data_IF_210003296442
#
_entry.id   IF_210003296442
#
_cell.length_a   1.000
_cell.length_b   1.000
_cell.length_c   1.000
_cell.angle_alpha   90.00
_cell.angle_beta   90.00
_cell.angle_gamma   90.00
#
_symmetry.space_group_name_H-M   'P 1'
#
loop_
_entity.id
_entity.type
_entity.pdbx_description
1 polymer ?
#
# COMPACT_ATOMS: atom_id res chain seq x y z
N UNK A 1 27.49 -15.80 9.59
CA UNK A 1 27.78 -14.43 11.18
C UNK A 1 25.82 -14.26 10.86
N UNK A 2 25.27 -14.11 11.80
CA UNK A 2 24.38 -13.45 12.64
C UNK A 2 24.37 -11.86 12.16
N UNK A 3 23.47 -11.33 11.50
CA UNK A 3 23.19 -9.67 10.85
C UNK A 3 23.29 -8.95 12.35
N UNK A 4 24.14 -8.13 12.68
CA UNK A 4 23.87 -7.86 14.22
C UNK A 4 22.96 -6.74 14.26
N UNK A 5 22.82 -6.24 13.47
CA UNK A 5 21.62 -4.63 13.38
C UNK A 5 20.79 -5.14 12.98
N UNK A 6 20.76 -6.68 12.54
CA UNK A 6 18.56 -6.92 12.11
C UNK A 6 18.78 -7.79 13.36
N UNK A 7 19.12 -8.26 14.03
CA UNK A 7 19.43 -9.10 15.14
C UNK A 7 18.67 -7.45 16.62
N UNK A 8 19.53 -6.44 16.44
CA UNK A 8 18.91 -5.44 17.20
C UNK A 8 17.86 -4.89 16.85
N UNK A 9 17.45 -4.57 15.95
CA UNK A 9 16.11 -4.23 15.44
C UNK A 9 15.02 -5.18 15.76
N UNK A 10 15.79 -6.43 15.70
CA UNK A 10 13.97 -7.87 16.31
C UNK A 10 14.14 -7.59 17.66
N UNK A 11 15.09 -7.35 18.50
CA UNK A 11 15.20 -7.19 19.95
C UNK A 11 14.33 -5.93 19.96
N UNK A 12 14.17 -4.58 19.65
CA UNK A 12 13.52 -3.72 19.65
C UNK A 12 12.06 -3.49 19.37
N UNK A 13 11.97 -3.89 18.28
CA UNK A 13 10.76 -4.39 17.81
C UNK A 13 9.95 -5.16 19.01
N UNK A 14 10.47 -6.25 19.44
CA UNK A 14 10.09 -7.57 20.24
C UNK A 14 10.20 -6.87 21.85
N UNK A 15 10.58 -5.63 22.25
CA UNK A 15 10.41 -4.97 23.42
C UNK A 15 9.12 -5.79 24.17
N UNK A 16 9.78 -6.31 25.34
CA UNK A 16 8.82 -6.39 26.51
C UNK A 16 7.73 -5.08 26.91
N UNK A 17 8.47 -4.13 26.82
CA UNK A 17 7.00 -2.88 26.82
C UNK A 17 5.92 -3.03 26.05
N UNK A 18 4.73 -2.96 27.28
CA UNK A 18 3.36 -2.61 26.48
C UNK A 18 2.84 -2.05 25.40
N UNK A 19 3.69 -1.51 24.34
CA UNK A 19 3.47 -0.59 23.07
C UNK A 19 3.57 -1.21 21.82
N UNK A 20 2.91 -0.42 21.08
CA UNK A 20 3.27 -0.98 19.62
C UNK A 20 4.67 -1.61 19.11
N UNK A 21 4.77 -2.81 18.21
CA UNK A 21 5.79 -2.59 17.73
C UNK A 21 6.76 -1.28 16.89
N UNK A 22 8.01 -0.59 17.27
CA UNK A 22 8.47 0.07 17.04
C UNK A 22 8.65 -0.09 15.26
N UNK A 23 7.97 1.11 14.75
CA UNK A 23 8.07 1.46 12.92
C UNK A 23 9.51 1.19 13.03
N UNK A 24 10.30 2.31 12.77
CA UNK A 24 11.34 2.10 12.62
C UNK A 24 11.87 0.95 12.36
N UNK A 25 12.04 0.01 13.70
CA UNK A 25 12.75 -1.37 13.85
C UNK A 25 12.26 -2.20 12.71
N UNK A 26 10.67 -2.55 13.02
CA UNK A 26 9.80 -2.99 11.40
C UNK A 26 9.82 -2.94 10.93
N UNK A 27 10.24 -1.32 10.04
CA UNK A 27 10.78 -0.84 8.85
C UNK A 27 12.22 -1.87 8.24
N UNK A 28 13.21 -1.36 9.59
CA UNK A 28 14.47 -1.82 9.10
C UNK A 28 14.38 -3.84 9.06
N UNK A 29 13.56 -4.30 9.76
CA UNK A 29 13.21 -6.14 9.08
C UNK A 29 12.58 -6.38 7.81
N UNK A 30 12.00 -5.87 7.87
CA UNK A 30 11.52 -5.57 5.90
C UNK A 30 12.65 -5.20 5.29
N UNK A 31 12.89 -3.91 5.50
CA UNK A 31 14.08 -3.48 4.25
C UNK A 31 14.87 -4.45 4.21
N UNK A 32 15.57 -4.82 5.31
CA UNK A 32 16.50 -5.77 5.70
C UNK A 32 16.47 -7.25 4.22
N UNK A 33 15.20 -7.63 4.13
CA UNK A 33 14.87 -8.94 3.34
C UNK A 33 15.25 -8.56 1.74
N UNK A 34 14.57 -7.30 1.69
CA UNK A 34 14.43 -6.55 0.31
C UNK A 34 16.39 -6.43 -0.47
N UNK A 35 16.99 -5.74 0.37
CA UNK A 35 18.64 -5.20 0.47
C UNK A 35 19.29 -6.71 0.15
N UNK A 36 18.99 -7.62 1.11
CA UNK A 36 19.73 -9.41 0.95
C UNK A 36 18.89 -10.16 -0.17
N UNK A 37 17.72 -9.88 -0.86
CA UNK A 37 17.21 -10.52 -1.54
C UNK A 37 16.53 -12.04 -0.72
N UNK A 38 16.63 -11.93 0.98
CA UNK A 38 16.58 -13.20 1.78
C UNK A 38 15.84 -13.12 2.77
N UNK A 39 15.33 -13.71 3.63
CA UNK A 39 14.78 -13.52 4.71
C UNK A 39 15.00 -14.83 5.60
N UNK A 40 16.00 -15.24 5.35
CA UNK A 40 16.11 -16.96 6.06
C UNK A 40 16.61 -16.23 7.73
N UNK A 41 17.58 -15.09 7.46
CA UNK A 41 18.23 -14.72 8.57
C UNK A 41 17.52 -13.95 9.56
N UNK A 42 16.49 -13.60 8.76
CA UNK A 42 15.29 -12.45 9.91
C UNK A 42 14.29 -13.77 10.82
N UNK A 43 13.87 -15.18 10.00
CA UNK A 43 13.39 -16.14 10.82
C UNK A 43 14.58 -16.82 12.12
N UNK A 44 15.38 -17.06 11.77
CA UNK A 44 16.54 -17.37 13.08
C UNK A 44 16.92 -16.54 13.61
N UNK A 45 17.38 -15.27 13.17
CA UNK A 45 17.28 -14.27 14.64
C UNK A 45 16.27 -14.36 15.41
N UNK A 46 14.84 -14.20 15.02
CA UNK A 46 13.83 -14.19 15.38
C UNK A 46 13.71 -15.25 16.48
N UNK A 47 13.96 -16.88 16.06
CA UNK A 47 13.90 -18.08 16.79
C UNK A 47 14.92 -17.93 17.61
N UNK A 48 16.13 -17.62 18.03
CA UNK A 48 17.51 -17.49 18.66
C UNK A 48 16.59 -16.24 20.13
N UNK A 49 15.70 -15.70 19.72
CA UNK A 49 15.52 -14.70 21.14
C UNK A 49 14.79 -15.47 22.00
N UNK A 50 14.59 -15.08 23.58
CA UNK A 50 13.80 -16.25 23.94
C UNK A 50 12.27 -15.11 24.82
N UNK A 51 12.02 -15.02 23.55
CA UNK A 51 11.06 -14.54 23.47
C UNK A 51 9.28 -14.88 24.22
N UNK A 52 9.36 -16.26 24.13
CA UNK A 52 8.17 -17.16 25.51
C UNK A 52 8.43 -17.14 26.26
N UNK A 53 8.94 -16.20 27.34
CA UNK A 53 8.75 -15.94 28.75
C UNK A 53 7.82 -14.63 29.21
N UNK A 54 7.49 -14.28 27.74
CA UNK A 54 6.43 -13.04 27.53
C UNK A 54 5.59 -12.95 26.62
N UNK A 55 4.47 -12.92 27.07
CA UNK A 55 3.06 -13.08 25.84
C UNK A 55 3.16 -11.51 25.29
N UNK A 56 3.79 -10.34 25.58
CA UNK A 56 3.65 -9.34 25.23
C UNK A 56 4.51 -9.38 23.98
N UNK A 57 6.20 -9.94 24.36
CA UNK A 57 6.89 -9.88 23.29
C UNK A 57 7.10 -11.18 22.04
N UNK A 58 6.16 -12.04 22.62
CA UNK A 58 5.82 -13.43 21.76
C UNK A 58 4.58 -12.31 20.57
N UNK A 59 3.66 -11.82 21.34
CA UNK A 59 2.72 -10.84 20.81
C UNK A 59 3.28 -10.13 19.64
N UNK A 60 3.90 -9.37 20.32
CA UNK A 60 4.91 -8.81 18.99
C UNK A 60 5.59 -9.23 17.82
N UNK A 61 5.93 -10.14 18.23
CA UNK A 61 7.24 -11.19 17.48
C UNK A 61 6.14 -11.86 16.24
N UNK A 62 4.53 -12.33 16.27
CA UNK A 62 3.65 -12.54 15.62
C UNK A 62 3.43 -11.28 14.98
N UNK A 63 2.81 -10.06 15.20
CA UNK A 63 3.17 -9.03 14.70
C UNK A 63 4.82 -8.52 13.35
N UNK A 64 5.46 -8.58 13.50
CA UNK A 64 6.71 -8.54 12.96
C UNK A 64 6.59 -9.84 11.76
N UNK A 65 6.27 -10.99 12.58
CA UNK A 65 6.22 -12.11 11.16
C UNK A 65 5.36 -11.92 10.41
N UNK A 66 4.15 -11.11 11.11
CA UNK A 66 3.08 -11.14 9.84
C UNK A 66 3.33 -10.15 8.78
N UNK A 67 3.43 -8.64 9.34
CA UNK A 67 4.13 -7.26 8.37
C UNK A 67 5.36 -7.95 7.21
N UNK A 68 6.46 -8.67 7.94
CA UNK A 68 8.00 -9.38 6.77
C UNK A 68 6.96 -10.26 6.04
N UNK A 69 6.10 -10.92 6.33
CA UNK A 69 5.59 -11.91 5.16
C UNK A 69 4.47 -11.22 4.49
N UNK A 70 3.67 -9.62 4.84
CA UNK A 70 2.74 -8.77 3.66
C UNK A 70 3.97 -8.36 3.03
N UNK A 71 5.03 -7.15 3.73
CA UNK A 71 5.37 -6.15 2.89
C UNK A 71 7.26 -7.01 2.74
N UNK A 72 7.69 -7.78 3.17
CA UNK A 72 9.12 -8.45 2.53
C UNK A 72 9.15 -8.85 1.58
N UNK A 73 10.42 -9.32 1.31
CA UNK A 73 10.48 -9.79 -0.05
C UNK A 73 9.93 -11.03 -0.47
N UNK A 74 9.82 -11.54 -1.62
CA UNK A 74 8.48 -12.79 -1.69
C UNK A 74 9.35 -14.20 -1.42
N UNK A 75 10.75 -13.76 -0.75
CA UNK A 75 10.85 -14.88 -0.73
C UNK A 75 10.69 -15.35 1.28
N UNK A 76 10.36 -14.03 1.87
CA UNK A 76 9.48 -13.60 3.41
C UNK A 76 8.42 -14.98 3.46
N UNK A 77 7.68 -15.01 1.92
CA UNK A 77 6.56 -16.41 2.73
C UNK A 77 6.68 -17.24 1.99
N UNK A 78 7.75 -17.61 1.87
CA UNK A 78 8.63 -19.33 1.31
C UNK A 78 8.97 -19.39 2.37
N UNK A 79 9.97 -18.26 3.20
CA UNK A 79 10.55 -18.86 4.63
C UNK A 79 9.45 -19.11 6.03
N UNK A 80 8.51 -18.00 5.36
CA UNK A 80 7.22 -18.35 6.36
C UNK A 80 6.73 -19.76 6.57
N UNK A 81 6.62 -20.40 5.37
CA UNK A 81 6.20 -21.69 5.11
C UNK A 81 6.99 -22.27 5.66
N UNK A 82 8.43 -22.36 5.50
CA UNK A 82 9.24 -23.50 6.26
C UNK A 82 8.98 -23.32 7.41
N UNK A 83 9.03 -22.34 8.17
CA UNK A 83 8.97 -21.61 9.91
C UNK A 83 7.32 -21.91 9.90
N UNK A 84 6.16 -22.52 9.56
CA UNK A 84 5.21 -22.92 9.74
C UNK A 84 4.72 -23.60 10.98
N UNK A 85 5.38 -24.66 11.27
CA UNK A 85 5.75 -25.75 12.57
C UNK A 85 5.73 -24.65 13.64
N UNK A 86 6.84 -24.13 13.49
CA UNK A 86 7.12 -22.90 14.59
C UNK A 86 6.52 -21.57 15.27
N UNK A 87 5.68 -21.18 13.82
CA UNK A 87 5.02 -20.46 14.37
C UNK A 87 3.64 -20.89 15.29
N UNK A 88 2.95 -22.08 14.68
CA UNK A 88 2.03 -23.19 15.07
C UNK A 88 2.72 -23.31 16.70
N UNK A 89 3.70 -23.95 16.85
CA UNK A 89 4.47 -24.33 18.25
C UNK A 89 4.32 -23.42 19.26
N UNK A 90 4.58 -21.42 18.64
CA UNK A 90 4.70 -20.49 19.36
C UNK A 90 3.46 -20.16 19.42
N UNK A 91 1.87 -20.10 19.36
CA UNK A 91 0.68 -20.04 19.33
C UNK A 91 0.22 -20.78 20.35
N UNK A 92 0.41 -22.28 20.39
CA UNK A 92 0.39 -23.34 21.29
C UNK A 92 1.01 -23.44 22.72
N UNK A 93 1.93 -22.65 22.44
CA UNK A 93 2.85 -22.53 24.28
C UNK A 93 2.36 -21.36 24.90
N UNK A 94 1.63 -20.62 24.44
CA UNK A 94 1.16 -19.32 25.29
C UNK A 94 -1.02 -19.41 25.14
N UNK A 95 -1.19 -21.08 25.37
CA UNK A 95 -2.62 -21.19 25.21
C UNK A 95 -3.03 -20.91 26.48
N UNK A 96 -3.75 -19.95 26.42
CA UNK A 96 -4.93 -19.62 27.92
C UNK A 96 -6.52 -19.29 27.41
N UNK A 97 -7.01 -20.24 28.17
CA UNK A 97 -8.39 -20.54 27.84
C UNK A 97 -9.51 -18.92 28.10
N UNK A 98 -8.38 -17.90 28.69
CA UNK A 98 -9.57 -17.01 29.12
C UNK A 98 -9.34 -15.81 27.79
N UNK A 99 -10.40 -15.66 27.33
CA UNK A 99 -10.81 -14.70 26.09
C UNK A 99 -10.27 -13.23 26.41
N UNK A 100 -9.83 -12.58 25.34
CA UNK A 100 -9.25 -11.11 26.07
C UNK A 100 -7.77 -10.81 26.43
N UNK A 101 -7.32 -11.75 27.24
CA UNK A 101 -6.04 -12.35 26.97
C UNK A 101 -4.91 -12.33 26.15
N UNK A 102 -3.37 -11.93 26.24
CA UNK A 102 -2.31 -12.01 25.53
C UNK A 102 -2.52 -13.38 24.88
N UNK A 103 -2.42 -14.76 25.77
CA UNK A 103 -1.98 -15.98 25.20
C UNK A 103 -3.19 -16.44 24.74
N UNK A 104 -4.55 -15.69 24.59
CA UNK A 104 -5.83 -15.84 23.41
C UNK A 104 -5.48 -15.42 22.18
N UNK A 105 -5.15 -14.32 22.39
CA UNK A 105 -4.93 -13.73 21.14
C UNK A 105 -3.68 -14.09 20.46
N UNK A 106 -2.74 -14.46 21.02
CA UNK A 106 -1.42 -15.15 20.48
C UNK A 106 -1.73 -16.36 19.90
N UNK A 107 -2.41 -17.49 20.10
CA UNK A 107 -3.28 -18.22 19.75
C UNK A 107 -3.74 -18.11 18.19
N UNK A 108 -4.95 -17.39 18.44
CA UNK A 108 -5.64 -16.64 17.60
C UNK A 108 -4.95 -16.61 16.19
N UNK A 109 -4.04 -15.58 16.62
CA UNK A 109 -2.76 -15.06 15.51
C UNK A 109 -2.15 -16.18 14.82
N UNK A 110 -1.74 -17.02 15.57
CA UNK A 110 -0.71 -17.91 15.31
C UNK A 110 -1.48 -18.96 14.07
N UNK A 111 -2.97 -19.10 14.38
CA UNK A 111 -4.17 -19.88 13.67
C UNK A 111 -4.36 -18.96 12.17
N UNK A 112 -4.36 -17.96 12.32
CA UNK A 112 -4.60 -17.05 11.05
C UNK A 112 -3.05 -17.06 10.24
N UNK A 113 -2.22 -16.88 10.97
CA UNK A 113 -1.12 -17.02 10.01
C UNK A 113 -0.73 -18.43 9.38
N UNK A 114 -0.77 -19.41 9.89
CA UNK A 114 -1.01 -20.71 9.63
C UNK A 114 -1.73 -21.04 8.43
N UNK A 115 -3.08 -20.34 8.47
CA UNK A 115 -3.53 -20.30 7.42
C UNK A 115 -3.58 -19.48 6.31
N UNK A 116 -3.25 -18.56 6.35
CA UNK A 116 -2.36 -17.49 5.50
C UNK A 116 -1.39 -18.34 4.60
N UNK A 117 -0.50 -18.53 5.55
CA UNK A 117 0.83 -19.46 4.62
C UNK A 117 0.23 -20.94 4.03
N UNK A 118 -0.90 -21.81 4.53
CA UNK A 118 -1.51 -22.81 3.72
C UNK A 118 -2.25 -22.71 2.64
N UNK A 119 -2.98 -21.07 2.31
CA UNK A 119 -3.72 -20.77 1.63
C UNK A 119 -2.14 -20.35 -0.10
N UNK A 120 -1.23 -19.62 1.00
CA UNK A 120 0.04 -19.79 -0.41
C UNK A 120 0.33 -21.00 -0.70
N UNK A 121 0.62 -21.94 0.05
CA UNK A 121 1.28 -23.28 -0.22
C UNK A 121 0.20 -24.06 -0.99
N UNK A 122 -0.89 -23.74 -1.19
CA UNK A 122 -1.87 -24.39 -2.17
C UNK A 122 -1.74 -23.41 -3.26
N UNK A 123 -2.04 -22.24 -3.41
CA UNK A 123 -1.97 -21.49 -4.42
C UNK A 123 -1.24 -20.95 -4.97
N UNK A 124 -0.29 -21.28 -5.37
CA UNK A 124 1.27 -20.81 -5.82
C UNK A 124 1.26 -19.52 -6.94
N UNK A 125 -0.05 -19.43 -7.74
CA UNK A 125 0.01 -18.14 -8.00
C UNK A 125 0.05 -16.95 -7.21
N UNK A 126 -0.08 -16.95 -5.89
CA UNK A 126 -0.40 -15.87 -4.90
C UNK A 126 1.68 -15.63 -4.26
N UNK A 127 2.35 -15.07 -5.06
CA UNK A 127 3.91 -14.71 -4.71
C UNK A 127 3.84 -13.64 -3.60
N UNK A 128 3.12 -12.91 -3.67
CA UNK A 128 3.13 -11.71 -3.14
C UNK A 128 2.39 -11.88 -1.53
N UNK A 129 2.51 -11.42 -0.42
CA UNK A 129 1.73 -11.42 1.00
C UNK A 129 0.79 -10.72 0.62
N UNK A 130 0.51 -9.74 -0.76
CA UNK A 130 -0.84 -8.32 -0.14
C UNK A 130 -1.69 -8.78 -1.11
N UNK A 131 -1.71 -9.44 -1.81
CA UNK A 131 -2.49 -10.07 -3.22
C UNK A 131 -2.47 -9.00 -4.44
N UNK A 132 -1.38 -8.76 -4.80
CA UNK A 132 -1.65 -7.75 -6.07
C UNK A 132 -2.60 -7.76 -7.07
N UNK A 133 -2.96 -6.76 -7.78
CA UNK A 133 -3.63 -7.06 -8.76
C UNK A 133 -3.32 -8.09 -9.74
N UNK A 134 -1.71 -7.87 -9.95
CA UNK A 134 -0.72 -8.76 -10.93
C UNK A 134 -1.50 -10.56 -10.99
N UNK A 135 -1.34 -10.57 -9.83
CA UNK A 135 -1.55 -12.33 -9.24
C UNK A 135 -3.26 -12.60 -9.79
N UNK A 136 -3.80 -11.44 -9.68
CA UNK A 136 -5.14 -11.56 -10.81
C UNK A 136 -5.13 -11.70 -12.22
N UNK A 137 -4.40 -11.07 -12.53
CA UNK A 137 -4.45 -10.72 -13.98
C UNK A 137 -3.92 -12.68 -14.43
N UNK A 138 -2.83 -12.90 -14.11
CA UNK A 138 -2.10 -14.00 -14.23
C UNK A 138 -3.25 -15.19 -13.91
N UNK A 139 -4.35 -15.11 -12.60
CA UNK A 139 -4.76 -16.26 -12.68
C UNK A 139 -6.16 -16.03 -13.11
N UNK A 140 -6.76 -15.04 -13.58
CA UNK A 140 -8.05 -15.05 -14.79
C UNK A 140 -7.40 -15.53 -16.33
N UNK A 141 -6.26 -15.64 -16.70
CA UNK A 141 -5.92 -16.23 -17.96
C UNK A 141 -6.00 -17.43 -17.61
N UNK A 142 -6.15 -18.14 -16.61
CA UNK A 142 -6.43 -19.45 -16.40
C UNK A 142 -7.79 -19.65 -16.57
N UNK A 143 -8.27 -20.83 -17.59
CA UNK A 143 -9.26 -20.68 -18.86
C UNK A 143 -10.03 -21.63 -17.65
N UNK A 144 -10.21 -22.05 -16.47
CA UNK A 144 -11.37 -23.39 -15.71
C UNK A 144 -11.82 -22.15 -14.92
N UNK A 145 -13.03 -22.26 -14.76
CA UNK A 145 -13.87 -21.43 -13.98
C UNK A 145 -14.17 -22.64 -12.82
N UNK A 146 -13.55 -23.91 -12.45
CA UNK A 146 -13.89 -24.62 -10.74
C UNK A 146 -12.67 -23.87 -10.37
N UNK A 147 -11.55 -24.28 -10.86
CA UNK A 147 -10.15 -23.35 -10.45
C UNK A 147 -10.48 -21.97 -9.93
N UNK A 148 -11.51 -21.12 -10.47
CA UNK A 148 -11.95 -19.63 -9.84
C UNK A 148 -12.28 -20.16 -8.92
N UNK A 149 -12.98 -20.91 -8.83
CA UNK A 149 -14.75 -21.05 -7.94
C UNK A 149 -13.75 -21.55 -6.58
N UNK A 150 -12.78 -22.08 -6.43
CA UNK A 150 -12.04 -23.03 -5.49
C UNK A 150 -11.39 -21.87 -4.66
N UNK A 151 -10.18 -21.07 -5.32
CA UNK A 151 -9.69 -19.66 -5.29
C UNK A 151 -10.74 -19.00 -4.26
N UNK A 152 -11.44 -18.50 -5.12
CA UNK A 152 -12.77 -17.66 -3.98
C UNK A 152 -13.39 -18.23 -2.68
N UNK A 153 -13.65 -19.30 -2.83
CA UNK A 153 -13.89 -20.03 -1.74
C UNK A 153 -13.04 -19.86 -0.39
N UNK A 154 -11.61 -20.31 -0.98
CA UNK A 154 -10.86 -20.32 0.18
C UNK A 154 -9.99 -19.02 0.27
N UNK A 155 -10.53 -17.96 -0.51
CA UNK A 155 -9.75 -16.48 0.01
C UNK A 155 -10.81 -15.73 0.79
N UNK A 156 -12.08 -16.04 1.00
CA UNK A 156 -13.08 -16.07 1.75
C UNK A 156 -13.14 -16.63 3.10
N UNK A 157 -12.34 -18.22 3.09
CA UNK A 157 -12.09 -18.54 4.34
C UNK A 157 -10.96 -18.17 4.76
N UNK A 158 -9.76 -17.18 4.57
CA UNK A 158 -9.22 -16.40 4.68
C UNK A 158 -9.84 -15.49 5.57
N UNK A 159 -10.25 -14.82 4.45
CA UNK A 159 -11.26 -13.50 5.38
C UNK A 159 -11.93 -13.66 6.38
N UNK A 160 -12.63 -15.11 6.39
CA UNK A 160 -13.52 -15.11 7.87
C UNK A 160 -12.11 -15.33 8.99
N UNK A 161 -11.56 -16.25 9.02
CA UNK A 161 -10.10 -16.13 10.14
C UNK A 161 -9.39 -14.98 10.11
N UNK A 162 -9.66 -13.97 8.89
CA UNK A 162 -8.76 -12.44 9.32
C UNK A 162 -9.72 -11.58 10.23
N UNK A 163 -11.11 -11.76 9.83
CA UNK A 163 -12.51 -10.58 10.37
C UNK A 163 -12.44 -11.43 11.90
N UNK A 164 -12.24 -12.55 11.85
CA UNK A 164 -13.05 -13.49 13.35
C UNK A 164 -11.44 -12.69 14.36
N UNK A 165 -10.05 -13.52 14.16
CA UNK A 165 -9.19 -12.77 15.12
C UNK A 165 -9.54 -11.38 14.95
N UNK A 166 -9.65 -10.30 14.32
CA UNK A 166 -9.54 -8.68 14.30
C UNK A 166 -10.69 -8.55 15.59
N UNK A 167 -12.17 -9.08 15.32
CA UNK A 167 -13.30 -9.16 16.42
C UNK A 167 -12.99 -9.46 17.58
N UNK A 168 -11.71 -10.16 17.61
CA UNK A 168 -11.03 -11.00 19.34
C UNK A 168 -10.39 -9.90 19.56
N UNK A 169 -9.47 -9.42 18.76
CA UNK A 169 -8.73 -7.67 19.45
C UNK A 169 -9.54 -6.95 19.64
N UNK A 170 -10.38 -6.26 19.03
CA UNK A 170 -11.76 -5.40 19.58
C UNK A 170 -12.36 -5.69 20.67
N UNK A 171 -12.83 -6.98 21.04
CA UNK A 171 -13.03 -7.24 22.28
C UNK A 171 -12.45 -7.32 23.32
N UNK A 172 -10.75 -7.89 23.51
CA UNK A 172 -9.95 -7.25 24.33
C UNK A 172 -9.92 -5.98 24.54
N UNK A 173 -9.98 -4.99 23.89
CA UNK A 173 -9.83 -3.91 24.15
C UNK A 173 -10.78 -3.13 25.06
N UNK A 174 -11.73 -3.87 24.38
CA UNK A 174 -13.33 -3.20 25.09
C UNK A 174 -13.64 -3.90 26.70
N UNK A 175 -12.81 -4.59 26.74
CA UNK A 175 -13.39 -5.51 28.28
C UNK A 175 -12.42 -4.22 29.21
N UNK A 176 -11.32 -3.99 29.00
CA UNK A 176 -10.34 -3.65 29.45
C UNK A 176 -10.18 -2.17 30.47
N UNK A 177 -11.21 -1.70 29.54
CA UNK A 177 -11.29 0.43 29.65
C UNK A 177 -10.06 0.89 29.54
N UNK A 178 -9.64 0.00 28.63
CA UNK A 178 -7.71 0.38 28.49
C UNK A 178 -7.56 0.40 27.10
N UNK A 179 -7.02 1.66 26.73
CA UNK A 179 -6.42 1.64 24.67
C UNK A 179 -5.40 0.92 24.92
N UNK A 180 -4.81 -0.84 24.77
CA UNK A 180 -3.72 -0.89 24.44
C UNK A 180 -3.09 -0.89 23.20
N UNK A 181 -2.07 0.06 23.12
CA UNK A 181 -1.50 0.26 21.70
C UNK A 181 -1.24 -1.02 20.97
N UNK A 182 -0.35 -1.87 21.87
CA UNK A 182 0.06 -3.24 21.66
C UNK A 182 -0.91 -3.98 20.86
N UNK A 183 -2.00 -4.22 21.79
CA UNK A 183 -3.20 -5.26 21.02
C UNK A 183 -3.48 -4.34 19.94
N UNK A 184 -3.88 -3.12 19.61
CA UNK A 184 -4.22 -2.40 19.00
C UNK A 184 -3.25 -2.17 17.50
N UNK A 185 -2.04 -2.41 17.79
CA UNK A 185 -1.06 -2.74 16.67
C UNK A 185 -1.47 -3.84 15.23
N UNK A 186 -1.93 -4.84 15.94
CA UNK A 186 -2.08 -6.04 15.30
C UNK A 186 -2.99 -5.95 14.38
N UNK A 187 -4.11 -4.93 14.73
CA UNK A 187 -5.16 -4.53 13.73
C UNK A 187 -4.78 -4.22 12.21
N UNK A 188 -3.51 -3.25 12.29
CA UNK A 188 -3.44 -2.15 11.42
C UNK A 188 -2.46 -3.66 9.97
N UNK A 189 -1.41 -4.48 10.32
CA UNK A 189 -1.45 -5.41 9.37
C UNK A 189 -3.08 -6.48 9.08
N UNK A 190 -3.99 -6.56 9.39
CA UNK A 190 -5.42 -7.25 9.18
C UNK A 190 -6.34 -5.95 8.16
N UNK A 191 -6.18 -5.01 9.01
CA UNK A 191 -7.03 -4.12 8.19
C UNK A 191 -6.42 -3.78 6.51
N UNK A 192 -5.01 -4.18 5.95
CA UNK A 192 -4.22 -3.97 4.76
C UNK A 192 -4.77 -5.43 4.37
N UNK A 193 -4.42 -6.55 4.93
CA UNK A 193 -5.21 -7.80 4.78
C UNK A 193 -6.54 -8.19 4.12
N UNK A 194 -7.59 -7.65 4.98
CA UNK A 194 -9.06 -7.49 5.30
C UNK A 194 -9.32 -6.91 3.71
N UNK A 195 -9.09 -6.13 3.55
CA UNK A 195 -9.42 -5.25 2.46
C UNK A 195 -8.69 -5.72 0.93
N UNK A 196 -7.52 -5.94 1.19
CA UNK A 196 -7.11 -6.80 0.04
C UNK A 196 -7.47 -7.50 -0.82
N UNK A 197 -7.70 -8.60 0.45
CA UNK A 197 -8.73 -9.92 0.51
C UNK A 197 -9.99 -9.45 -0.50
N UNK A 198 -10.78 -8.66 0.05
CA UNK A 198 -12.48 -8.12 -0.02
C UNK A 198 -12.09 -7.82 -1.71
N UNK A 199 -11.09 -6.52 -2.20
CA UNK A 199 -10.68 -6.53 -3.51
C UNK A 199 -10.57 -7.56 -4.30
N UNK A 200 -9.50 -7.92 -4.05
CA UNK A 200 -9.24 -9.47 -5.10
C UNK A 200 -10.61 -10.34 -5.11
N UNK A 201 -11.31 -10.68 -4.26
CA UNK A 201 -12.66 -11.60 -4.33
C UNK A 201 -13.74 -10.50 -5.06
N UNK A 202 -13.63 -9.72 -4.82
CA UNK A 202 -14.74 -8.74 -5.73
C UNK A 202 -14.58 -8.81 -6.66
N UNK A 203 -13.14 -8.51 -7.23
CA UNK A 203 -12.51 -8.65 -9.02
C UNK A 203 -12.95 -10.06 -9.43
N UNK A 204 -12.48 -10.75 -8.81
CA UNK A 204 -12.53 -12.44 -9.17
C UNK A 204 -13.82 -12.94 -9.46
N UNK A 205 -15.06 -12.41 -8.38
CA UNK A 205 -16.48 -12.87 -8.65
C UNK A 205 -16.83 -12.13 -10.16
N UNK A 206 -16.54 -10.80 -10.06
CA UNK A 206 -17.12 -10.15 -11.24
C UNK A 206 -16.45 -10.79 -12.83
N UNK A 207 -15.22 -11.29 -12.84
CA UNK A 207 -14.65 -11.86 -14.17
C UNK A 207 -15.22 -13.20 -14.11
N UNK A 208 -15.64 -14.06 -12.78
CA UNK A 208 -16.19 -14.99 -12.99
C UNK A 208 -17.76 -14.71 -13.85
N UNK A 209 -18.38 -14.23 -13.01
CA UNK A 209 -20.06 -13.95 -14.02
C UNK A 209 -20.19 -12.91 -15.56
N UNK A 210 -18.31 -12.44 -15.47
CA UNK A 210 -18.25 -12.09 -16.57
C UNK A 210 -18.23 -13.00 -17.90
N UNK A 211 -17.23 -14.48 -17.25
CA UNK A 211 -16.84 -15.31 -18.55
C UNK A 211 -17.85 -16.71 -18.25
N UNK A 212 -18.72 -16.49 -17.40
CA UNK A 212 -19.67 -17.45 -17.30
C UNK A 212 -20.86 -17.02 -18.12
N UNK A 213 -21.80 -15.75 -18.09
CA UNK A 213 -22.33 -14.92 -18.80
C UNK A 213 -23.81 -15.08 -17.80
N UNK A 214 -23.86 -15.77 -16.92
CA UNK A 214 -24.67 -15.79 -15.83
C UNK A 214 -24.17 -15.65 -14.51
N UNK A 215 -25.11 -15.58 -13.31
CA UNK A 215 -24.56 -15.46 -11.55
C UNK A 215 -25.09 -16.70 -11.06
N UNK A 216 -26.29 -18.06 -12.07
CA UNK A 216 -26.43 -19.01 -11.56
C UNK A 216 -25.87 -19.74 -10.49
N UNK A 217 -24.89 -20.01 -11.62
CA UNK A 217 -23.76 -21.00 -10.51
C UNK A 217 -22.24 -20.42 -9.12
N UNK A 218 -22.77 -19.05 -9.46
CA UNK A 218 -22.27 -18.44 -8.49
C UNK A 218 -22.75 -17.14 -7.08
N UNK A 219 -23.97 -18.20 -7.03
CA UNK A 219 -25.20 -17.09 -6.09
C UNK A 219 -24.60 -17.70 -4.92
N UNK A 220 -24.10 -18.73 -4.28
CA UNK A 220 -23.63 -18.83 -3.13
C UNK A 220 -22.21 -18.26 -2.97
N UNK A 221 -21.90 -18.00 -3.59
CA UNK A 221 -20.09 -17.04 -3.61
C UNK A 221 -20.87 -15.83 -3.35
N UNK A 222 -21.57 -15.51 -3.98
CA UNK A 222 -21.98 -13.91 -4.54
C UNK A 222 -22.74 -13.28 -2.45
N UNK A 223 -23.62 -14.45 -2.35
CA UNK A 223 -24.11 -14.39 -1.13
C UNK A 223 -23.33 -14.31 0.29
N UNK A 224 -22.45 -15.19 -0.02
CA UNK A 224 -21.13 -15.30 1.00
C UNK A 224 -20.58 -13.96 0.81
N UNK A 225 -20.22 -13.76 -0.18
CA UNK A 225 -19.18 -12.56 -0.58
C UNK A 225 -19.49 -10.76 0.34
N UNK A 226 -21.55 -11.22 -0.07
CA UNK A 226 -22.23 -10.04 0.64
C UNK A 226 -22.33 -10.13 2.53
N UNK A 227 -22.18 -11.31 2.92
CA UNK A 227 -22.16 -11.18 4.08
C UNK A 227 -20.75 -10.69 4.40
N UNK A 228 -19.51 -11.14 4.21
CA UNK A 228 -17.87 -11.14 4.60
C UNK A 228 -17.63 -9.28 3.78
N UNK A 229 -18.60 -8.84 3.28
CA UNK A 229 -18.77 -7.43 2.83
C UNK A 229 -19.46 -6.35 4.10
N UNK A 230 -20.13 -6.72 4.54
CA UNK A 230 -20.62 -6.44 5.48
C UNK A 230 -19.74 -5.73 6.99
N UNK A 231 -19.62 -7.22 7.32
CA UNK A 231 -18.52 -7.76 8.49
C UNK A 231 -17.05 -6.03 8.33
N UNK A 232 -16.69 -6.40 7.32
CA UNK A 232 -15.67 -6.00 7.17
C UNK A 232 -15.83 -4.31 6.89
N UNK A 233 -17.04 -4.19 6.48
CA UNK A 233 -17.45 -2.89 6.50
C UNK A 233 -17.70 -2.35 7.95
N UNK A 234 -18.25 -3.03 8.88
CA UNK A 234 -18.08 -3.03 10.74
C UNK A 234 -16.99 -2.88 10.81
N UNK A 235 -16.31 -3.97 10.48
CA UNK A 235 -15.10 -3.62 11.22
C UNK A 235 -13.90 -2.62 10.93
N UNK A 236 -14.41 -1.93 10.08
CA UNK A 236 -13.87 -0.80 9.08
C UNK A 236 -13.97 0.37 10.33
N UNK A 237 -15.71 0.47 10.54
CA UNK A 237 -16.31 1.18 11.10
C UNK A 237 -15.88 1.45 12.11
N UNK A 238 -15.69 0.07 13.24
CA UNK A 238 -14.92 -0.01 14.43
C UNK A 238 -13.54 0.29 14.56
N UNK A 239 -13.01 0.47 13.83
CA UNK A 239 -11.68 0.57 14.02
C UNK A 239 -11.70 2.47 13.73
N UNK A 240 -12.24 2.74 12.83
CA UNK A 240 -12.46 4.50 12.69
C UNK A 240 -12.55 4.96 14.26
N UNK A 241 -13.41 4.26 15.10
CA UNK A 241 -13.38 5.04 16.63
C UNK A 241 -11.96 5.06 17.01
N UNK A 242 -11.10 4.12 16.98
CA UNK A 242 -10.08 3.93 17.47
C UNK A 242 -8.83 4.72 17.24
N UNK A 243 -8.60 6.20 17.75
CA UNK A 243 -7.58 7.08 17.81
C UNK A 243 -6.34 6.73 17.34
N UNK A 244 -6.26 5.81 18.33
CA UNK A 244 -4.51 5.63 18.03
C UNK A 244 -4.20 4.68 17.04
N UNK A 245 -5.17 3.85 16.43
CA UNK A 245 -5.10 3.18 14.74
C UNK A 245 -5.08 4.16 13.82
N UNK A 246 -6.18 5.54 13.81
CA UNK A 246 -6.64 6.35 12.70
C UNK A 246 -5.13 7.23 12.71
N UNK A 247 -4.25 7.20 13.89
CA UNK A 247 -2.73 7.77 13.74
C UNK A 247 -2.09 7.38 12.95
N UNK A 248 -2.08 5.67 12.47
CA UNK A 248 -0.92 5.20 12.22
C UNK A 248 -1.21 4.72 10.73
N UNK A 249 -2.27 4.37 10.48
CA UNK A 249 -2.82 4.32 9.40
C UNK A 249 -4.08 4.74 8.45
N UNK A 250 -4.10 5.36 6.60
CA UNK A 250 -5.16 5.86 6.54
C UNK A 250 -5.95 4.92 6.21
N UNK A 251 -7.24 4.76 6.90
CA UNK A 251 -7.93 3.56 6.89
C UNK A 251 -8.50 3.75 5.38
N UNK A 252 -8.88 2.36 4.70
CA UNK A 252 -9.44 2.34 3.40
C UNK A 252 -10.79 2.42 3.50
N UNK A 253 -11.27 2.95 2.37
CA UNK A 253 -12.92 3.56 2.16
C UNK A 253 -13.59 2.04 1.36
N UNK A 254 -14.16 1.04 1.81
CA UNK A 254 -15.21 0.65 1.56
C UNK A 254 -16.31 1.25 1.12
N UNK A 255 -17.14 1.10 -0.72
CA UNK A 255 -18.48 1.78 -0.60
C UNK A 255 -19.45 0.84 0.46
N UNK A 256 -20.44 1.99 0.53
CA UNK A 256 -21.45 1.61 1.56
C UNK A 256 -22.48 0.63 1.08
N UNK A 257 -22.36 0.05 0.05
CA UNK A 257 -23.10 -0.84 -0.72
C UNK A 257 -22.38 -1.76 -1.41
N UNK A 258 -22.46 -3.06 -0.99
CA UNK A 258 -21.92 -4.10 -2.33
C UNK A 258 -21.82 -4.05 -3.42
N UNK A 259 -20.64 -4.01 -4.16
CA UNK A 259 -20.66 -4.60 -6.01
C UNK A 259 -22.16 -5.48 -6.10
N UNK A 260 -22.74 -4.97 -6.88
CA UNK A 260 -23.88 -5.96 -7.52
C UNK A 260 -23.35 -6.11 -9.07
N UNK A 261 -23.03 -7.35 -9.07
CA UNK A 261 -22.83 -9.18 -9.66
C UNK A 261 -23.85 -8.50 -10.92
N UNK A 262 -24.08 -8.45 -12.05
CA UNK A 262 -25.08 -8.88 -12.84
C UNK A 262 -24.53 -8.70 -14.48
N UNK A 263 -25.22 -10.24 -15.01
CA UNK A 263 -25.02 -9.81 -16.49
C UNK A 263 -25.57 -9.26 -17.09
N UNK A 264 -24.46 -8.56 -18.00
CA UNK A 264 -24.66 -7.15 -19.25
C UNK A 264 -26.35 -7.26 -19.57
N UNK A 265 -26.61 -5.53 -18.97
CA UNK A 265 -27.23 -4.85 -19.83
C UNK A 265 -26.73 -3.70 -19.73
N UNK A 266 -26.26 -2.86 -20.78
CA UNK A 266 -25.72 -1.69 -20.99
C UNK A 266 -25.86 -0.70 -19.88
N UNK A 267 -24.37 -0.43 -18.93
CA UNK A 267 -24.39 0.99 -18.73
C UNK A 267 -22.89 1.05 -19.35
N UNK A 268 -23.25 2.45 -19.99
CA UNK A 268 -22.04 2.67 -20.56
C UNK A 268 -20.44 2.47 -20.35
N UNK A 269 -19.92 1.77 -21.17
CA UNK A 269 -18.53 1.14 -20.89
C UNK A 269 -17.65 1.61 -22.16
N UNK A 270 -17.20 2.55 -21.76
CA UNK A 270 -16.22 3.25 -23.34
C UNK A 270 -14.58 2.17 -22.88
N UNK A 271 -14.81 1.20 -24.21
CA UNK A 271 -13.92 0.16 -24.20
C UNK A 271 -12.52 0.57 -24.13
N UNK A 272 -12.19 -0.27 -22.04
CA UNK A 272 -10.83 -0.32 -21.67
C UNK A 272 -9.66 -0.66 -23.11
N UNK A 273 -9.35 0.18 -23.95
CA UNK A 273 -8.19 -0.46 -25.20
C UNK A 273 -7.33 -0.88 -24.55
N UNK A 274 -6.65 -2.39 -25.15
CA UNK A 274 -5.34 -2.86 -24.40
C UNK A 274 -4.49 -1.86 -24.43
N UNK A 275 -3.95 -1.68 -22.97
CA UNK A 275 -2.81 -0.93 -22.85
C UNK A 275 -1.75 -2.09 -22.74
N UNK A 276 -0.71 -1.37 -23.80
CA UNK A 276 0.47 -2.13 -24.09
C UNK A 276 1.52 -2.26 -22.54
N UNK A 277 2.20 -3.67 -22.67
CA UNK A 277 2.65 -3.34 -20.89
C UNK A 277 3.72 -1.95 -21.10
N UNK A 278 3.29 -1.47 -19.91
CA UNK A 278 3.93 -0.47 -19.17
C UNK A 278 4.85 -0.69 -18.70
N UNK A 279 6.48 0.01 -19.08
CA UNK A 279 7.39 -0.52 -18.02
C UNK A 279 7.48 0.22 -17.08
N UNK A 280 6.94 -0.16 -15.55
CA UNK A 280 6.89 0.63 -14.13
C UNK A 280 8.19 1.31 -14.02
N UNK A 281 8.22 3.07 -14.15
CA UNK A 281 9.16 4.16 -13.87
C UNK A 281 9.32 3.32 -12.32
N UNK A 282 11.43 3.75 -12.23
CA UNK A 282 11.73 3.11 -11.00
C UNK A 282 11.43 4.05 -9.56
N UNK A 283 11.67 3.27 -8.70
CA UNK A 283 11.04 3.39 -7.45
C UNK A 283 11.70 5.07 -7.10
N UNK A 284 12.77 5.76 -7.62
CA UNK A 284 13.75 7.28 -7.37
C UNK A 284 12.41 8.33 -7.89
N UNK A 285 11.24 8.07 -9.07
CA UNK A 285 10.92 9.03 -9.90
C UNK A 285 9.64 9.33 -8.94
N UNK A 286 9.00 8.27 -8.41
CA UNK A 286 7.95 8.60 -7.39
C UNK A 286 7.96 9.38 -6.42
N UNK A 287 9.48 9.20 -5.45
CA UNK A 287 10.27 10.32 -4.53
C UNK A 287 10.51 11.42 -5.17
N UNK A 288 11.31 11.93 -6.32
CA UNK A 288 11.49 13.06 -6.86
C UNK A 288 9.92 13.90 -7.29
N UNK A 289 8.94 13.33 -7.47
CA UNK A 289 7.48 13.84 -7.67
C UNK A 289 6.83 14.01 -6.53
N UNK A 290 6.92 13.51 -5.19
CA UNK A 290 6.63 13.37 -3.87
C UNK A 290 7.11 14.50 -3.01
N UNK A 291 8.41 14.86 -3.31
CA UNK A 291 8.82 16.22 -2.91
C UNK A 291 8.97 17.75 -3.45
N UNK A 292 8.49 17.15 -4.94
CA UNK A 292 8.07 18.27 -5.11
C UNK A 292 6.83 18.95 -5.22
N UNK A 293 6.18 17.92 -4.84
CA UNK A 293 4.75 18.50 -4.86
C UNK A 293 4.63 18.65 -3.23
N UNK A 294 5.43 18.48 -2.17
CA UNK A 294 5.80 18.91 -1.04
C UNK A 294 6.87 20.32 -0.36
N UNK A 295 7.43 20.47 -1.53
CA UNK A 295 7.51 22.04 -2.28
C UNK A 295 6.81 23.01 -2.27
N UNK A 296 5.57 22.48 -3.15
CA UNK A 296 4.78 23.40 -4.15
C UNK A 296 3.76 23.71 -2.67
N UNK A 297 3.32 22.76 -1.80
CA UNK A 297 1.87 22.46 -0.88
C UNK A 297 2.82 23.57 -0.07
N UNK A 298 3.80 24.54 0.22
CA UNK A 298 4.40 25.66 1.54
C UNK A 298 3.96 26.61 1.05
N UNK A 299 3.94 26.61 -0.90
CA UNK A 299 3.61 27.89 -0.85
C UNK A 299 2.43 28.81 -0.76
N UNK A 300 2.60 29.90 0.42
CA UNK A 300 1.98 31.34 0.81
C UNK A 300 2.92 32.11 0.73
N UNK A 301 4.40 32.07 0.16
CA UNK A 301 4.74 33.46 -0.09
C UNK A 301 5.89 33.34 -1.43
N UNK A 302 6.46 34.62 -1.50
CA UNK A 302 7.76 34.52 -2.66
C UNK A 302 8.63 33.95 -2.22
N UNK A 303 9.52 33.03 -3.65
CA UNK A 303 10.38 31.58 -3.96
C UNK A 303 11.82 32.77 -3.50
N UNK A 304 12.55 32.44 -2.32
CA UNK A 304 13.74 32.95 -1.95
C UNK A 304 14.60 31.41 -3.01
N UNK A 305 15.73 32.64 -4.28
CA UNK A 305 16.13 31.66 -5.21
C UNK A 305 17.57 30.23 -4.62
N UNK A 306 16.94 30.15 -3.44
CA UNK A 306 17.72 29.43 -2.77
C UNK A 306 17.74 28.32 -3.34
N UNK A 307 16.31 27.63 -2.69
CA UNK A 307 15.79 26.45 -2.42
C UNK A 307 16.14 25.52 -3.97
N UNK A 308 15.91 26.43 -4.75
CA UNK A 308 15.39 25.39 -6.67
C UNK A 308 16.86 25.33 -6.93
N UNK A 309 18.22 26.08 -6.74
CA UNK A 309 19.28 25.70 -7.44
C UNK A 309 19.78 24.65 -6.42
N UNK A 310 19.59 24.46 -5.37
CA UNK A 310 20.03 23.37 -4.35
C UNK A 310 19.48 21.40 -5.09
N UNK A 311 17.73 21.84 -5.63
CA UNK A 311 17.09 21.20 -5.60
C UNK A 311 17.64 20.21 -7.45
N UNK A 312 18.22 21.28 -7.97
CA UNK A 312 18.90 21.33 -9.42
C UNK A 312 20.07 20.41 -9.30
N UNK A 313 20.91 20.62 -8.51
CA UNK A 313 22.19 20.26 -8.26
C UNK A 313 21.82 18.65 -7.93
N UNK A 314 21.28 18.70 -7.04
CA UNK A 314 21.18 17.05 -6.21
C UNK A 314 20.27 15.84 -7.34
N UNK A 315 19.72 16.72 -8.44
CA UNK A 315 18.49 15.55 -8.95
C UNK A 315 20.20 15.74 -10.57
N UNK A 316 21.41 16.89 -11.05
CA UNK A 316 21.67 16.10 -11.89
C UNK A 316 22.94 15.40 -11.22
N UNK A 317 23.18 14.52 -10.43
CA UNK A 317 23.98 13.43 -9.85
C UNK A 317 23.80 12.30 -10.43
N UNK A 318 22.56 12.19 -10.77
CA UNK A 318 21.94 10.85 -11.57
C UNK A 318 21.81 10.70 -12.81
N UNK A 319 22.67 9.57 -13.18
CA UNK A 319 23.01 9.97 -14.60
C UNK A 319 21.71 9.46 -15.98
N UNK A 320 20.13 9.51 -15.40
CA UNK A 320 19.16 9.03 -16.57
C UNK A 320 17.77 10.31 -16.47
N UNK A 321 17.98 11.04 -16.27
CA UNK A 321 17.00 12.27 -16.27
C UNK A 321 17.27 13.14 -17.07
N UNK A 322 17.64 13.52 -18.43
CA UNK A 322 17.99 15.08 -18.97
C UNK A 322 16.94 15.38 -19.64
N UNK A 323 16.05 14.50 -19.97
CA UNK A 323 14.93 15.60 -20.77
C UNK A 323 13.82 16.05 -19.92
N UNK A 324 13.20 15.65 -18.41
CA UNK A 324 12.40 15.91 -17.76
C UNK A 324 13.14 17.05 -17.08
N UNK A 325 14.20 17.23 -17.08
CA UNK A 325 15.27 17.94 -15.79
C UNK A 325 15.36 19.15 -17.02
N UNK A 326 15.86 19.03 -18.15
CA UNK A 326 15.77 20.21 -19.21
C UNK A 326 13.99 20.74 -19.51
N UNK A 327 13.14 20.65 -19.38
CA UNK A 327 12.00 20.88 -19.71
C UNK A 327 11.77 21.19 -18.31
N UNK A 328 12.14 21.04 -17.21
CA UNK A 328 11.67 21.77 -15.44
C UNK A 328 12.46 22.95 -15.93
N UNK A 329 13.40 23.29 -16.15
CA UNK A 329 14.44 24.30 -15.84
C UNK A 329 13.89 25.13 -16.91
N UNK A 330 13.62 25.16 -18.47
CA UNK A 330 12.91 25.54 -19.57
C UNK A 330 12.09 26.44 -18.57
N UNK A 331 10.96 25.64 -18.51
CA UNK A 331 9.33 26.05 -17.96
C UNK A 331 10.22 27.38 -16.72
N UNK A 332 11.06 26.56 -15.69
CA UNK A 332 11.25 27.64 -14.31
C UNK A 332 12.12 29.44 -15.49
N UNK A 333 13.08 28.96 -15.81
CA UNK A 333 13.50 29.71 -16.35
C UNK A 333 12.74 30.99 -17.36
N UNK A 334 11.57 30.85 -17.66
CA UNK A 334 10.51 31.00 -18.39
C UNK A 334 9.49 31.84 -17.42
N UNK A 335 9.10 31.49 -16.35
CA UNK A 335 8.11 32.34 -15.34
C UNK A 335 9.08 32.83 -14.56
N UNK A 336 10.33 33.04 -14.67
CA UNK A 336 11.45 34.06 -13.45
C UNK A 336 11.74 35.21 -14.60
N UNK A 337 11.29 34.84 -16.44
CA UNK A 337 11.91 36.41 -16.83
C UNK A 337 10.79 36.63 -17.34
N UNK A 338 9.42 36.27 -17.03
CA UNK A 338 7.80 36.74 -17.35
C UNK A 338 6.91 35.89 -16.57
N UNK A 339 6.35 36.60 -15.56
CA UNK A 339 5.62 36.14 -14.06
C UNK A 339 3.99 35.79 -14.74
N UNK A 340 3.41 35.25 -15.55
CA UNK A 340 2.38 34.63 -16.12
C UNK A 340 1.56 34.01 -15.14
N UNK A 341 0.71 33.79 -14.54
CA UNK A 341 -0.32 33.16 -13.52
C UNK A 341 -1.06 32.08 -14.60
N UNK A 342 -1.65 32.42 -15.75
CA UNK A 342 -1.93 30.85 -16.79
C UNK A 342 -0.70 30.04 -17.02
N UNK A 343 0.40 30.66 -17.23
CA UNK A 343 1.60 29.71 -17.51
C UNK A 343 2.22 28.99 -16.80
N UNK A 344 1.59 29.61 -15.31
CA UNK A 344 2.43 28.89 -13.60
C UNK A 344 1.26 28.19 -13.45
N UNK A 345 0.01 28.48 -14.01
CA UNK A 345 -1.32 27.36 -13.53
C UNK A 345 -1.61 25.97 -14.90
N UNK A 346 -0.59 26.75 -15.69
CA UNK A 346 -0.38 25.72 -17.24
C UNK A 346 0.27 24.59 -16.64
N UNK A 347 1.65 24.77 -16.10
CA UNK A 347 2.73 24.51 -15.54
C UNK A 347 2.77 23.18 -14.62
N UNK A 348 1.89 24.08 -13.45
CA UNK A 348 1.11 23.22 -12.32
C UNK A 348 0.23 21.94 -12.60
N UNK A 349 -0.48 22.08 -13.85
CA UNK A 349 -1.49 20.95 -14.67
C UNK A 349 -0.88 20.13 -15.19
N UNK A 350 0.61 20.19 -16.21
CA UNK A 350 1.38 19.69 -16.52
C UNK A 350 2.06 18.67 -15.58
N UNK A 351 2.45 19.01 -14.72
CA UNK A 351 3.27 18.54 -13.36
C UNK A 351 2.37 17.41 -12.65
N UNK A 352 1.18 18.05 -12.56
CA UNK A 352 0.18 16.89 -11.59
C UNK A 352 -0.18 15.99 -12.76
N UNK A 353 -0.57 16.45 -14.33
CA UNK A 353 -0.90 15.55 -15.02
C UNK A 353 -0.15 13.98 -15.09
N UNK A 354 1.28 14.41 -15.14
CA UNK A 354 2.13 13.79 -15.45
C UNK A 354 2.07 12.55 -14.21
N UNK A 355 1.47 12.52 -12.79
CA UNK A 355 0.86 11.92 -11.78
C UNK A 355 -0.48 10.91 -12.34
N UNK A 356 -1.28 11.33 -13.50
CA UNK A 356 -2.30 11.08 -13.74
C UNK A 356 -2.22 9.57 -14.36
N UNK A 357 -2.47 8.07 -14.08
CA UNK A 357 -2.89 7.31 -14.62
C UNK A 357 -3.05 7.10 -16.41
N UNK A 358 -4.18 8.10 -16.19
CA UNK A 358 -4.58 8.09 -18.03
C UNK A 358 -3.65 8.79 -18.67
N UNK A 359 -3.22 8.38 -19.66
CA UNK A 359 -2.28 9.22 -20.50
C UNK A 359 -2.67 10.15 -21.57
N UNK A 360 -4.22 10.33 -21.43
CA UNK A 360 -4.79 11.12 -22.28
C UNK A 360 -4.48 12.98 -21.54
N UNK A 361 -4.77 12.80 -19.77
CA UNK A 361 -4.50 13.81 -19.52
C UNK A 361 -3.21 14.56 -19.54
N UNK A 362 -2.15 13.68 -19.79
CA UNK A 362 -0.39 13.96 -19.92
C UNK A 362 -0.50 14.54 -21.07
N UNK A 363 -1.33 13.97 -22.40
CA UNK A 363 -1.57 14.78 -23.45
C UNK A 363 -2.01 15.55 -24.14
N UNK A 364 -2.97 16.04 -23.24
CA UNK A 364 -3.82 17.27 -23.01
C UNK A 364 -2.74 18.38 -22.13
N UNK A 365 -2.70 18.00 -21.16
CA UNK A 365 -1.99 18.84 -20.39
C UNK A 365 -0.68 19.31 -20.83
N UNK A 366 0.15 18.83 -22.16
CA UNK A 366 1.20 18.83 -22.63
C UNK A 366 1.15 19.59 -23.81
N UNK A 367 -0.56 19.29 -24.35
CA UNK A 367 -0.66 20.38 -25.39
C UNK A 367 -0.82 21.86 -25.28
N UNK A 368 -1.76 21.67 -24.25
CA UNK A 368 -2.45 22.85 -23.64
C UNK A 368 -1.08 24.00 -23.05
N UNK A 369 0.31 23.18 -22.44
CA UNK A 369 1.50 23.83 -21.89
C UNK A 369 2.64 24.52 -23.32
N UNK A 370 2.17 23.24 -24.41
CA UNK A 370 2.97 23.67 -26.03
C UNK A 370 1.95 25.05 -26.21
N UNK A 371 0.75 24.57 -26.24
CA UNK A 371 0.02 26.05 -27.19
C UNK A 371 0.13 26.97 -26.96
N UNK A 372 0.42 27.41 -25.29
CA UNK A 372 0.69 28.52 -24.46
C UNK A 372 2.08 29.47 -24.67
N UNK A 373 2.85 28.13 -25.03
CA UNK A 373 4.28 28.24 -25.02
C UNK A 373 4.57 29.22 -26.46
N UNK A 374 3.55 28.30 -27.72
CA UNK A 374 3.82 28.52 -29.08
C UNK A 374 2.94 30.16 -29.26
N UNK A 375 1.56 30.12 -28.41
CA UNK A 375 1.02 31.45 -28.77
C UNK A 375 1.33 32.24 -27.72
N UNK A 376 2.08 32.83 -27.11
CA UNK A 376 2.40 33.40 -25.88
C UNK A 376 3.09 34.89 -27.56
N UNK A 377 2.24 36.06 -27.32
CA UNK A 377 2.62 37.23 -28.07
C UNK A 377 4.09 37.77 -27.81
N UNK A 378 5.50 37.19 -29.01
CA UNK A 378 6.31 37.58 -28.67
C UNK A 378 7.34 39.36 -28.79
N UNK A 379 6.27 39.99 -28.40
CA UNK A 379 6.44 41.03 -27.99
C UNK A 379 6.84 41.91 -27.03
N UNK A 380 7.32 40.82 -25.70
CA UNK A 380 7.66 41.07 -24.46
C UNK A 380 9.55 40.97 -24.50
N UNK A 381 9.64 40.56 -25.68
CA UNK A 381 11.09 40.37 -25.68
C UNK A 381 12.52 41.75 -26.23
N UNK A 382 12.34 42.65 -26.14
CA UNK A 382 12.87 44.12 -26.77
C UNK A 382 13.33 44.73 -25.23
N UNK A 383 14.50 45.12 -25.07
CA UNK A 383 14.46 45.91 -23.48
C UNK A 383 14.30 46.77 -24.06
N UNK A 384 13.76 48.05 -22.98
CA UNK A 384 13.25 48.93 -23.26
C UNK A 384 14.18 50.52 -23.09
N UNK A 385 13.97 50.64 -24.53
CA UNK A 385 15.05 52.06 -24.58
C UNK A 385 15.03 53.20 -23.86
N UNK A 386 16.15 53.82 -23.47
CA UNK A 386 16.62 54.47 -22.29
C UNK A 386 15.84 55.81 -22.78
N UNK A 387 14.97 56.51 -22.31
CA UNK A 387 14.08 57.50 -22.15
C UNK A 387 15.05 58.64 -21.29
N UNK A 388 15.15 59.74 -21.69
CA UNK A 388 16.38 60.87 -20.87
C UNK A 388 15.65 61.73 -19.98
N UNK A 389 15.92 61.85 -18.89
CA UNK A 389 15.63 62.77 -17.80
C UNK A 389 15.31 63.88 -18.63
N UNK A 390 13.96 64.75 -18.09
CA UNK A 390 13.53 66.07 -18.05
C UNK A 390 13.34 66.48 -16.89
N UNK A 391 13.58 67.57 -16.26
CA UNK A 391 13.28 68.31 -15.16
C UNK A 391 12.08 68.81 -14.90
N UNK A 392 11.07 68.81 -14.46
CA UNK A 392 10.26 70.19 -13.87
C UNK A 392 9.71 69.96 -12.13
#
# INVERSE_FOLDING_TARGET
MVNYELVKSIRKACSAEETAPKRKHVRACIVYTWDHGASYEFFEALKSMPILNNETQVYKALILVHKVIQEGHPTALKEGLKNRDWIGTVGRSQRVESVGTYGYLIEQYSKFLICKLDFHAYHKGFTSGIFEYKEYVALMNVSDPDAGYEVILDLMGLQDNATNYSVHVLASIGSENRESECKISALVPMIAETYAIQKFTTAMLRGMVEQLGDTGGLEQLIDKHNIQYARVFEFFADCSSIKYLISLINLPKLPSQPPIFVTGTVVDRKPLQSAKPREIPSPDIHLTIHLALQTIKHFQDPVSAVSITQLANEVATQPRIPSIIQLTHQITTLLQRNPSPLLAQASQLYFQALLSPNQQDIINANTNLQNLLINSPAHIFDPPTPQTHTSA
#
